data_IF_534057575487
#
_entry.id   IF_534057575487
#
_cell.length_a   1.000
_cell.length_b   1.000
_cell.length_c   1.000
_cell.angle_alpha   90.00
_cell.angle_beta   90.00
_cell.angle_gamma   90.00
#
_symmetry.space_group_name_H-M   'P 1'
#
loop_
_entity.id
_entity.type
_entity.pdbx_description
1 polymer ?
#
# COMPACT_ATOMS: atom_id res chain seq x y z
N UNK A 1 -3.16 -2.77 -8.58
CA UNK A 1 -2.92 -2.35 -6.83
C UNK A 1 -4.31 -2.19 -6.39
N UNK A 2 -5.00 -0.76 -6.33
CA UNK A 2 -6.03 -0.58 -5.16
C UNK A 2 -7.23 -1.73 -5.19
N UNK A 3 -7.70 -2.22 -6.64
CA UNK A 3 -8.96 -2.90 -6.77
C UNK A 3 -8.50 -4.25 -6.61
N UNK A 4 -7.12 -4.47 -6.42
CA UNK A 4 -6.83 -6.04 -5.99
C UNK A 4 -7.02 -5.88 -4.37
N UNK A 5 -6.06 -4.83 -3.86
CA UNK A 5 -6.02 -5.05 -2.71
C UNK A 5 -7.49 -5.34 -2.18
N UNK A 6 -8.37 -4.26 -2.40
CA UNK A 6 -9.93 -4.30 -2.09
C UNK A 6 -10.21 -5.78 -2.43
N UNK A 7 -9.96 -6.28 -3.28
CA UNK A 7 -10.66 -8.13 -3.93
C UNK A 7 -10.28 -8.27 -2.40
N UNK A 8 -9.16 -8.56 -2.25
CA UNK A 8 -8.19 -9.26 -1.17
C UNK A 8 -8.62 -9.27 0.10
N UNK A 9 -8.95 -8.58 0.74
CA UNK A 9 -9.84 -7.79 1.70
C UNK A 9 -10.78 -6.37 1.47
N UNK A 10 -11.60 -6.96 1.17
CA UNK A 10 -12.99 -6.33 1.43
C UNK A 10 -13.33 -5.50 2.53
N UNK A 11 -12.85 -5.71 3.63
CA UNK A 11 -13.10 -4.59 4.58
C UNK A 11 -12.37 -3.65 4.80
N UNK A 12 -11.45 -3.36 4.01
CA UNK A 12 -10.16 -2.41 3.85
C UNK A 12 -10.91 -1.53 2.95
N UNK A 13 -10.85 0.13 3.13
CA UNK A 13 -11.16 1.12 2.76
C UNK A 13 -9.88 1.49 1.88
N UNK A 14 -9.18 2.14 0.41
CA UNK A 14 -8.59 2.41 -0.12
C UNK A 14 -9.07 3.59 -0.53
N UNK A 15 -8.12 4.57 -0.18
CA UNK A 15 -8.09 6.19 -0.86
C UNK A 15 -7.12 6.07 -1.27
N UNK A 16 -7.17 6.66 -2.74
CA UNK A 16 -6.04 6.97 -3.55
C UNK A 16 -6.00 8.63 -3.51
N UNK A 17 -4.86 9.14 -2.62
CA UNK A 17 -4.49 10.27 -2.14
C UNK A 17 -3.03 11.35 -3.63
N UNK A 18 -3.38 11.96 -3.83
CA UNK A 18 -2.39 12.65 -4.70
C UNK A 18 -1.27 12.86 -4.23
N UNK A 19 -0.07 12.37 -4.51
CA UNK A 19 1.37 12.54 -3.73
C UNK A 19 1.95 13.67 -4.49
N UNK A 20 3.09 14.06 -4.17
CA UNK A 20 4.42 14.72 -4.65
C UNK A 20 4.63 13.82 -6.13
N UNK A 21 5.42 14.70 -7.06
CA UNK A 21 6.37 14.27 -7.59
C UNK A 21 7.55 12.68 -7.35
N UNK A 22 6.76 11.69 -8.41
CA UNK A 22 7.61 10.65 -7.99
C UNK A 22 6.86 9.66 -6.55
N UNK A 23 6.46 10.14 -5.80
CA UNK A 23 6.18 9.30 -4.37
C UNK A 23 5.32 8.44 -4.66
N UNK A 24 5.20 7.24 -3.93
CA UNK A 24 4.86 6.32 -3.80
C UNK A 24 4.99 5.64 -2.54
N UNK A 25 3.83 6.42 -1.77
CA UNK A 25 3.68 5.47 -0.09
C UNK A 25 2.45 5.16 0.03
N UNK A 26 2.19 3.97 0.36
CA UNK A 26 1.52 3.24 0.80
C UNK A 26 1.46 3.22 2.75
N UNK A 27 0.06 3.57 3.46
CA UNK A 27 -0.26 3.46 4.33
C UNK A 27 -1.82 2.90 5.03
N UNK A 28 -1.60 2.00 5.96
CA UNK A 28 -2.95 1.27 6.61
C UNK A 28 -2.88 2.22 8.31
N UNK A 29 -4.19 2.58 8.68
CA UNK A 29 -4.32 2.97 9.83
C UNK A 29 -3.27 4.11 10.82
N UNK A 30 -2.14 4.82 9.67
CA UNK A 30 -1.41 5.72 9.86
C UNK A 30 -0.03 4.83 9.85
N UNK A 31 0.32 3.67 9.70
CA UNK A 31 1.00 2.67 9.65
C UNK A 31 1.53 2.80 8.32
N UNK A 32 3.30 2.92 8.37
CA UNK A 32 3.64 2.99 6.65
C UNK A 32 4.02 1.57 6.19
N UNK A 33 2.97 0.83 5.25
CA UNK A 33 3.17 -0.28 5.05
C UNK A 33 4.28 -0.04 3.90
N UNK A 34 5.08 0.66 2.94
CA UNK A 34 5.47 1.05 2.01
C UNK A 34 6.23 2.09 1.34
N UNK A 35 7.01 2.40 1.38
CA UNK A 35 7.40 3.74 0.43
C UNK A 35 8.95 3.44 -0.66
N UNK A 36 8.25 4.02 -1.71
CA UNK A 36 9.01 3.94 -2.81
C UNK A 36 10.74 4.24 -2.55
N UNK A 37 10.59 5.65 -1.96
CA UNK A 37 11.92 6.01 -1.71
C UNK A 37 12.87 5.60 -1.04
N UNK A 38 12.16 4.30 0.37
CA UNK A 38 12.74 3.52 1.20
C UNK A 38 13.38 2.36 0.83
N UNK A 39 12.78 2.38 -0.18
CA UNK A 39 13.13 0.87 -0.84
C UNK A 39 13.38 0.99 -1.86
N UNK A 40 14.53 2.06 -2.32
CA UNK A 40 15.52 2.04 -3.89
C UNK A 40 14.89 2.62 -4.63
N UNK A 41 13.88 3.40 -4.19
CA UNK A 41 12.89 3.74 -5.81
C UNK A 41 11.88 2.09 -6.44
N UNK A 42 11.61 0.87 -5.63
CA UNK A 42 11.23 0.53 -5.63
C UNK A 42 9.48 0.40 -6.01
N UNK A 43 8.89 -0.31 -6.70
CA UNK A 43 7.35 -0.44 -6.62
C UNK A 43 7.28 -1.60 -6.14
N UNK A 44 6.30 -2.02 -4.60
CA UNK A 44 5.62 -3.31 -4.29
C UNK A 44 5.04 -4.12 -5.20
N UNK A 45 5.06 -5.21 -4.74
CA UNK A 45 4.22 -6.60 -5.54
C UNK A 45 2.88 -6.50 -4.78
N UNK A 46 1.75 -6.98 -5.85
CA UNK A 46 0.61 -6.47 -4.75
C UNK A 46 0.53 -7.76 -4.14
N UNK A 47 0.93 -8.63 -4.29
CA UNK A 47 0.71 -10.49 -2.83
C UNK A 47 1.78 -9.39 -1.86
N UNK A 48 3.02 -8.67 -1.69
CA UNK A 48 3.35 -8.09 -0.47
C UNK A 48 3.08 -7.43 0.30
N UNK A 49 2.10 -6.14 -0.46
CA UNK A 49 1.03 -5.24 0.39
C UNK A 49 0.30 -6.15 1.07
N UNK A 50 -0.43 -6.94 0.11
CA UNK A 50 -1.73 -8.01 0.98
C UNK A 50 -1.14 -8.88 1.90
N UNK A 51 0.21 -9.33 2.25
CA UNK A 51 0.63 -10.02 3.03
C UNK A 51 0.94 -8.85 4.41
N UNK A 52 1.78 -7.68 4.03
CA UNK A 52 1.57 -6.63 5.24
C UNK A 52 0.12 -6.37 5.72
N UNK A 53 -0.49 -5.74 5.00
CA UNK A 53 -2.20 -5.62 5.69
C UNK A 53 -2.48 -6.97 6.41
N UNK A 54 -2.59 -7.85 5.99
CA UNK A 54 -3.24 -8.97 6.99
C UNK A 54 -2.01 -9.61 8.12
N UNK A 55 -0.79 -9.06 8.34
CA UNK A 55 -0.09 -8.93 9.49
C UNK A 55 -0.59 -7.70 10.35
N UNK A 56 -1.36 -6.98 10.11
CA UNK A 56 -1.32 -5.63 10.97
C UNK A 56 -2.40 -5.45 11.16
N UNK A 57 -3.21 -6.51 10.83
CA UNK A 57 -5.03 -6.84 11.32
C UNK A 57 -4.82 -7.74 12.19
#
# INVERSE_FOLDING_TARGET
MAAKIQRAVPTVEVELVSGGKGDFIVTCDGVELWNKRAMDDEFPEEDALVARLTRSA
#
